data_IF_819662989108
#
_entry.id   IF_819662989108
#
_cell.length_a   1.000
_cell.length_b   1.000
_cell.length_c   1.000
_cell.angle_alpha   90.00
_cell.angle_beta   90.00
_cell.angle_gamma   90.00
#
_symmetry.space_group_name_H-M   'P 1'
#
loop_
_entity.id
_entity.type
_entity.pdbx_description
1 polymer ?
#
# COMPACT_ATOMS: atom_id res chain seq x y z
N UNK A 1 -0.89 -29.90 -11.31
CA UNK A 1 0.18 -29.78 -10.73
C UNK A 1 -0.13 -29.06 -9.66
N UNK A 2 0.66 -29.37 -7.98
CA UNK A 2 0.11 -28.46 -6.88
C UNK A 2 1.01 -27.55 -6.50
N UNK A 3 0.74 -27.07 -5.52
CA UNK A 3 1.22 -25.60 -5.37
C UNK A 3 3.07 -25.37 -5.25
N UNK A 4 3.22 -26.68 -4.59
CA UNK A 4 4.39 -26.73 -3.79
C UNK A 4 5.17 -27.28 -5.51
N UNK A 5 5.01 -27.72 -5.82
CA UNK A 5 5.53 -28.59 -7.56
C UNK A 5 5.24 -27.22 -8.37
N UNK A 6 4.59 -26.01 -8.45
CA UNK A 6 4.26 -24.98 -9.30
C UNK A 6 5.44 -23.54 -8.85
N UNK A 7 5.80 -23.34 -7.21
CA UNK A 7 6.59 -23.09 -6.85
C UNK A 7 7.93 -23.55 -7.15
N UNK A 8 8.21 -24.63 -7.12
CA UNK A 8 9.60 -25.57 -7.43
C UNK A 8 10.14 -24.90 -8.91
N UNK A 9 9.01 -25.14 -9.42
CA UNK A 9 8.92 -25.07 -11.44
C UNK A 9 9.51 -23.35 -11.45
N UNK A 10 8.82 -22.93 -11.11
CA UNK A 10 9.10 -21.17 -11.01
C UNK A 10 10.65 -20.90 -10.51
N UNK A 11 11.11 -21.59 -9.86
CA UNK A 11 12.06 -21.43 -9.01
C UNK A 11 13.28 -21.65 -9.79
N UNK A 12 13.17 -22.90 -10.82
CA UNK A 12 14.34 -23.49 -11.31
C UNK A 12 14.32 -23.17 -12.97
N UNK A 13 13.23 -22.03 -13.32
CA UNK A 13 12.81 -22.10 -14.85
C UNK A 13 13.25 -20.55 -14.98
N UNK A 14 12.91 -19.28 -13.92
CA UNK A 14 12.84 -18.11 -13.93
C UNK A 14 13.64 -17.66 -14.57
N UNK A 15 15.16 -18.03 -14.47
CA UNK A 15 16.44 -17.33 -15.12
C UNK A 15 16.12 -17.39 -16.48
N UNK A 16 15.40 -18.65 -17.29
CA UNK A 16 15.53 -18.68 -18.63
C UNK A 16 14.78 -17.34 -19.22
N UNK A 17 13.82 -16.98 -18.39
CA UNK A 17 12.62 -15.80 -18.93
C UNK A 17 13.12 -13.91 -18.31
N UNK A 18 14.90 -14.30 -17.71
CA UNK A 18 15.64 -12.95 -17.59
C UNK A 18 16.45 -12.88 -18.09
N UNK A 19 17.08 -11.27 -18.47
CA UNK A 19 18.35 -10.15 -19.10
C UNK A 19 19.13 -11.43 -18.98
N UNK A 20 20.29 -11.59 -19.63
CA UNK A 20 21.10 -12.22 -18.92
C UNK A 20 22.52 -11.85 -17.75
N UNK A 21 22.21 -10.55 -17.35
CA UNK A 21 22.39 -10.17 -16.20
C UNK A 21 22.23 -10.93 -14.63
N UNK A 22 21.17 -11.31 -15.07
CA UNK A 22 20.57 -12.67 -13.94
C UNK A 22 21.49 -14.15 -14.36
N UNK A 23 22.12 -14.53 -15.10
CA UNK A 23 22.35 -15.23 -15.13
C UNK A 23 23.09 -16.31 -13.69
N UNK A 24 23.84 -15.50 -12.85
CA UNK A 24 24.71 -16.03 -11.58
C UNK A 24 23.41 -15.34 -10.64
N UNK A 25 22.44 -14.81 -10.60
CA UNK A 25 21.28 -14.50 -9.64
C UNK A 25 20.84 -15.55 -8.66
N UNK A 26 20.78 -15.57 -7.43
CA UNK A 26 20.43 -16.50 -6.49
C UNK A 26 18.73 -16.16 -6.49
N UNK A 27 18.06 -17.52 -6.60
CA UNK A 27 16.71 -17.38 -6.39
C UNK A 27 15.93 -18.07 -5.22
N UNK A 28 15.23 -17.31 -4.63
CA UNK A 28 14.99 -18.03 -3.28
C UNK A 28 13.13 -17.83 -3.76
N UNK A 29 12.50 -18.87 -2.69
CA UNK A 29 11.04 -18.99 -2.38
C UNK A 29 10.88 -18.84 -0.74
N UNK A 30 10.83 -17.36 -0.27
CA UNK A 30 11.14 -17.22 0.97
C UNK A 30 9.05 -17.31 1.40
N UNK A 31 8.75 -17.69 2.73
CA UNK A 31 7.46 -16.97 3.21
C UNK A 31 7.44 -15.28 4.08
N UNK A 32 6.68 -14.66 3.58
CA UNK A 32 6.43 -13.24 4.02
C UNK A 32 5.39 -13.36 4.62
N UNK A 33 5.20 -12.83 5.80
CA UNK A 33 4.03 -12.34 6.71
C UNK A 33 4.03 -11.02 6.39
N UNK A 34 2.45 -10.60 5.45
CA UNK A 34 2.15 -9.21 5.81
C UNK A 34 1.42 -8.92 6.64
N UNK A 35 0.90 -7.46 6.79
CA UNK A 35 0.14 -6.76 7.42
C UNK A 35 -1.19 -7.46 8.12
N UNK A 36 -1.83 -7.51 8.92
CA UNK A 36 -2.80 -8.72 9.21
C UNK A 36 -2.73 -10.00 9.39
N UNK A 37 -1.71 -10.75 9.37
CA UNK A 37 -1.43 -12.09 9.41
C UNK A 37 -1.49 -12.81 8.00
N UNK A 38 -1.67 -12.49 7.05
CA UNK A 38 -1.32 -12.71 5.90
C UNK A 38 -0.16 -13.06 5.42
N UNK A 39 0.37 -14.73 5.01
CA UNK A 39 1.34 -15.14 4.88
C UNK A 39 1.60 -15.27 3.26
N UNK A 40 2.32 -15.01 2.31
CA UNK A 40 2.42 -14.99 0.81
C UNK A 40 3.66 -15.69 0.85
N UNK A 41 3.76 -16.52 0.28
CA UNK A 41 5.11 -16.84 -0.54
C UNK A 41 5.33 -16.23 -1.65
N UNK A 42 6.89 -15.57 -1.56
CA UNK A 42 7.63 -14.38 -2.39
C UNK A 42 8.54 -14.80 -3.43
N UNK A 43 8.88 -14.68 -4.49
CA UNK A 43 9.95 -15.50 -5.01
C UNK A 43 11.02 -14.25 -5.24
N UNK A 44 12.26 -14.23 -5.04
CA UNK A 44 12.99 -13.54 -4.94
C UNK A 44 13.79 -13.75 -5.97
N UNK A 45 14.62 -12.72 -6.51
CA UNK A 45 15.71 -13.31 -7.79
C UNK A 45 16.66 -11.73 -7.29
N UNK A 46 17.69 -12.24 -7.01
CA UNK A 46 18.73 -11.46 -6.67
C UNK A 46 20.17 -11.27 -6.99
N UNK A 47 20.41 -10.33 -7.80
CA UNK A 47 21.75 -10.36 -8.25
C UNK A 47 22.74 -10.40 -7.41
N UNK A 48 24.18 -10.33 -7.65
CA UNK A 48 25.43 -10.60 -6.90
C UNK A 48 25.37 -9.13 -6.73
N UNK A 49 25.97 -8.95 -5.25
CA UNK A 49 25.97 -7.80 -4.55
C UNK A 49 24.50 -6.86 -4.24
N UNK A 50 23.66 -7.47 -4.72
CA UNK A 50 22.55 -6.78 -4.00
C UNK A 50 22.11 -7.19 -2.61
N UNK A 51 21.49 -6.18 -2.03
CA UNK A 51 21.14 -6.63 -0.58
C UNK A 51 19.82 -7.02 -0.28
N UNK A 52 18.60 -6.58 -1.05
CA UNK A 52 17.30 -6.80 -1.61
C UNK A 52 16.78 -7.22 -2.67
N UNK A 53 15.70 -7.85 -2.62
CA UNK A 53 15.07 -8.44 -4.31
C UNK A 53 13.91 -7.93 -3.98
N UNK A 54 13.19 -7.49 -4.90
CA UNK A 54 11.15 -7.33 -4.67
C UNK A 54 10.78 -8.30 -4.62
N UNK A 55 9.76 -8.50 -3.82
CA UNK A 55 9.09 -9.69 -3.42
C UNK A 55 7.81 -10.07 -4.23
N UNK A 56 7.84 -11.23 -5.13
CA UNK A 56 6.99 -11.46 -6.08
C UNK A 56 5.97 -12.18 -5.61
N UNK A 57 5.37 -12.35 -5.30
CA UNK A 57 4.02 -13.03 -4.31
C UNK A 57 3.50 -14.11 -5.72
N UNK A 58 3.69 -15.40 -5.49
CA UNK A 58 3.29 -16.67 -6.03
C UNK A 58 1.96 -17.02 -6.15
N UNK A 59 1.28 -16.66 -4.92
CA UNK A 59 -0.31 -17.09 -4.25
C UNK A 59 -1.13 -16.87 -5.87
N UNK A 60 -1.10 -15.45 -6.04
CA UNK A 60 -2.24 -14.90 -7.08
C UNK A 60 -1.78 -15.64 -8.90
N UNK A 61 0.07 -15.86 -9.19
CA UNK A 61 0.06 -16.56 -10.09
C UNK A 61 -0.60 -17.75 -10.34
N UNK A 62 -0.43 -18.90 -8.83
CA UNK A 62 -1.02 -20.01 -9.21
C UNK A 62 -2.49 -20.20 -8.90
N UNK A 63 -3.21 -19.34 -8.62
CA UNK A 63 -4.46 -18.95 -8.97
C UNK A 63 -5.09 -19.00 -10.49
N UNK A 64 -3.83 -18.12 -11.53
CA UNK A 64 -4.04 -17.52 -12.94
C UNK A 64 -3.31 -19.08 -13.68
N UNK A 65 -2.82 -19.84 -12.95
CA UNK A 65 -2.09 -21.06 -13.46
C UNK A 65 -3.76 -22.15 -13.77
N UNK A 66 -4.11 -22.24 -12.07
CA UNK A 66 -5.33 -23.25 -12.23
C UNK A 66 -6.76 -22.80 -13.22
N UNK A 67 -6.20 -21.35 -13.53
CA UNK A 67 -7.70 -20.94 -14.39
C UNK A 67 -7.40 -21.14 -15.75
N UNK A 68 -6.11 -22.00 -16.11
CA UNK A 68 -5.76 -22.12 -17.39
C UNK A 68 -4.59 -21.44 -17.89
N UNK A 69 -3.90 -20.17 -17.52
CA UNK A 69 -2.67 -19.86 -17.88
C UNK A 69 -1.63 -20.57 -17.88
N UNK A 70 -0.84 -20.51 -18.79
CA UNK A 70 0.34 -21.19 -19.33
C UNK A 70 1.37 -20.91 -18.23
N UNK A 71 2.41 -22.01 -18.15
CA UNK A 71 3.15 -21.48 -17.20
C UNK A 71 4.71 -20.53 -18.03
N UNK A 72 4.40 -21.11 -19.40
CA UNK A 72 5.55 -19.80 -19.91
C UNK A 72 4.90 -18.11 -19.82
N UNK A 73 3.17 -17.73 -20.09
CA UNK A 73 3.47 -16.90 -19.97
C UNK A 73 3.57 -16.19 -18.44
N UNK A 74 3.20 -16.58 -17.36
CA UNK A 74 3.71 -16.56 -15.91
C UNK A 74 4.78 -16.87 -16.03
N UNK A 75 5.37 -17.47 -16.02
CA UNK A 75 7.68 -17.17 -16.04
C UNK A 75 7.84 -15.41 -17.14
N UNK A 76 7.25 -15.62 -18.16
CA UNK A 76 7.69 -14.59 -18.99
C UNK A 76 7.26 -13.11 -18.06
N UNK A 77 6.34 -13.10 -17.55
CA UNK A 77 5.48 -11.62 -17.26
C UNK A 77 5.98 -11.47 -15.75
N UNK A 78 6.64 -12.57 -14.93
CA UNK A 78 7.02 -12.55 -13.37
C UNK A 78 8.50 -11.71 -13.46
N UNK A 79 9.50 -12.83 -15.11
CA UNK A 79 10.75 -12.09 -16.01
C UNK A 79 10.62 -10.59 -15.83
N UNK A 80 9.22 -10.02 -16.30
CA UNK A 80 8.97 -9.29 -16.50
C UNK A 80 9.21 -7.83 -15.46
N UNK A 81 8.53 -8.33 -14.28
CA UNK A 81 8.23 -7.97 -13.46
C UNK A 81 9.49 -7.26 -12.77
N UNK A 82 10.74 -8.46 -12.42
CA UNK A 82 11.96 -8.80 -12.18
C UNK A 82 13.03 -7.47 -12.90
N UNK A 83 12.67 -7.60 -14.09
CA UNK A 83 13.43 -7.06 -14.69
C UNK A 83 13.27 -5.30 -14.76
N UNK A 84 12.22 -4.85 -14.71
CA UNK A 84 11.94 -3.69 -14.94
C UNK A 84 11.98 -3.09 -13.65
N UNK A 85 11.80 -4.14 -12.12
CA UNK A 85 11.89 -3.58 -10.81
C UNK A 85 13.43 -2.87 -10.44
N UNK A 86 13.87 -1.87 -10.45
CA UNK A 86 15.05 -0.81 -9.97
C UNK A 86 14.92 -1.26 -8.81
N UNK A 87 16.24 -1.52 -8.12
CA UNK A 87 16.31 -2.31 -6.90
C UNK A 87 17.03 -0.50 -6.13
N UNK A 88 17.02 -0.14 -5.09
CA UNK A 88 17.55 1.01 -4.73
C UNK A 88 19.33 0.56 -4.45
N UNK A 89 19.88 1.44 -4.89
CA UNK A 89 21.45 1.09 -5.24
C UNK A 89 22.14 0.97 -3.15
N UNK A 90 22.89 0.67 -3.09
CA UNK A 90 23.83 0.04 -1.72
C UNK A 90 23.87 1.51 -1.36
N UNK A 91 24.26 2.68 -2.20
CA UNK A 91 24.10 4.17 -1.32
C UNK A 91 22.80 4.32 -1.14
N UNK A 92 21.50 3.84 -1.13
CA UNK A 92 20.11 4.39 -1.23
C UNK A 92 19.62 3.76 0.25
N UNK A 93 20.55 2.45 0.65
CA UNK A 93 20.74 1.89 1.33
C UNK A 93 21.10 2.53 2.75
N UNK A 94 22.76 2.86 2.72
CA UNK A 94 23.40 4.24 3.46
C UNK A 94 22.34 5.03 3.92
N UNK A 95 22.00 5.40 2.68
CA UNK A 95 20.86 7.00 3.21
C UNK A 95 20.07 6.60 4.20
N UNK A 96 18.85 5.61 4.23
CA UNK A 96 18.35 4.71 5.32
C UNK A 96 18.89 5.12 6.90
N UNK A 97 20.08 4.89 7.16
CA UNK A 97 21.30 5.08 8.08
C UNK A 97 21.86 6.18 8.96
N UNK A 98 21.08 7.65 7.64
CA UNK A 98 21.30 8.86 8.75
C UNK A 98 19.95 9.80 8.62
N UNK A 99 19.63 9.71 9.44
CA UNK A 99 18.16 10.67 10.15
C UNK A 99 18.07 11.59 9.30
N UNK A 100 18.77 12.28 9.26
CA UNK A 100 18.62 13.58 8.64
C UNK A 100 18.55 13.85 7.15
N UNK A 101 18.52 12.68 6.71
CA UNK A 101 18.54 12.08 5.08
C UNK A 101 17.12 12.05 4.84
N UNK A 102 16.48 11.04 5.75
CA UNK A 102 15.38 10.76 5.69
C UNK A 102 14.05 11.12 6.41
N UNK A 103 14.09 12.04 7.51
CA UNK A 103 13.20 12.81 8.76
C UNK A 103 12.23 12.96 8.16
N UNK A 104 12.04 13.78 6.59
CA UNK A 104 10.99 14.51 6.08
C UNK A 104 10.68 13.49 5.34
N UNK A 105 10.88 12.38 4.93
CA UNK A 105 10.49 11.10 4.55
C UNK A 105 9.55 10.13 5.40
N UNK A 106 9.51 10.59 6.83
CA UNK A 106 9.18 9.26 7.76
C UNK A 106 7.26 9.73 7.92
N UNK A 107 7.10 9.06 7.73
CA UNK A 107 5.94 8.52 7.67
C UNK A 107 4.78 7.67 8.40
N UNK A 108 3.32 7.59 8.90
CA UNK A 108 2.90 6.72 9.37
C UNK A 108 2.02 5.68 8.82
N UNK A 109 1.65 4.40 9.24
CA UNK A 109 0.55 3.69 8.49
C UNK A 109 -0.16 3.01 9.76
N UNK A 110 -1.53 3.00 9.68
CA UNK A 110 -2.41 2.45 10.39
C UNK A 110 -2.41 0.77 10.38
N UNK A 111 -2.33 0.23 11.01
CA UNK A 111 -2.59 -1.11 11.09
C UNK A 111 -3.23 -2.11 12.44
N UNK A 112 -4.19 -3.10 12.03
CA UNK A 112 -4.34 -3.54 13.26
C UNK A 112 -3.79 -4.43 14.11
N UNK A 113 -3.57 -4.01 15.28
CA UNK A 113 -2.90 -4.53 16.41
C UNK A 113 -2.40 -5.96 16.38
N UNK A 114 -3.87 -6.38 17.18
CA UNK A 114 -3.77 -8.27 17.37
C UNK A 114 -3.29 -8.98 15.55
N UNK A 115 -3.32 -8.29 14.57
CA UNK A 115 -2.47 -9.25 13.38
C UNK A 115 -1.36 -8.84 13.50
N UNK A 116 -0.58 -7.95 13.97
CA UNK A 116 0.68 -7.49 13.77
C UNK A 116 1.93 -7.61 14.64
N UNK A 117 1.51 -8.47 15.96
CA UNK A 117 1.79 -8.33 17.15
C UNK A 117 3.41 -8.60 16.92
N UNK A 118 3.64 -9.74 16.06
CA UNK A 118 5.25 -9.89 15.63
C UNK A 118 5.80 -8.84 15.35
N UNK A 119 5.63 -7.84 14.18
CA UNK A 119 6.07 -7.08 13.80
C UNK A 119 6.16 -5.90 14.62
N UNK A 120 4.66 -5.73 15.47
CA UNK A 120 4.90 -4.73 16.87
C UNK A 120 6.04 -5.10 17.64
N UNK A 121 6.50 -5.81 18.00
CA UNK A 121 7.56 -6.64 18.96
C UNK A 121 9.35 -5.50 18.33
N UNK A 122 9.21 -5.71 17.09
CA UNK A 122 10.42 -5.33 16.51
C UNK A 122 10.28 -3.80 15.94
N UNK A 123 9.50 -2.64 16.17
CA UNK A 123 9.24 -1.83 15.38
C UNK A 123 8.44 -0.84 16.46
N UNK A 124 9.08 0.72 16.32
CA UNK A 124 8.62 1.53 17.24
C UNK A 124 7.32 1.43 16.94
N UNK A 125 6.68 2.06 17.35
CA UNK A 125 4.78 2.01 17.72
C UNK A 125 3.85 3.27 18.21
N UNK A 126 2.87 3.28 17.95
CA UNK A 126 2.22 4.18 18.83
C UNK A 126 0.29 3.04 18.78
N UNK A 127 0.17 2.91 20.47
CA UNK A 127 -1.10 2.12 20.18
C UNK A 127 -2.45 3.57 20.47
N UNK A 128 -3.32 2.89 19.56
CA UNK A 128 -3.97 3.30 19.77
C UNK A 128 -6.09 2.53 19.85
N UNK A 129 -6.30 2.33 20.91
CA UNK A 129 -7.24 1.03 20.30
C UNK A 129 -6.96 0.10 20.62
N UNK A 130 -7.39 -0.76 19.30
CA UNK A 130 -7.09 -2.09 18.43
C UNK A 130 -6.22 -1.75 17.48
N UNK A 131 -5.97 -0.77 17.09
CA UNK A 131 -4.77 -0.01 15.68
C UNK A 131 -3.36 0.45 16.68
N UNK A 132 -2.54 0.43 15.38
CA UNK A 132 -1.57 0.68 15.75
C UNK A 132 -0.70 1.77 14.91
N UNK A 133 -0.04 2.41 14.79
CA UNK A 133 0.48 3.47 14.42
C UNK A 133 2.33 3.35 14.06
N UNK A 134 2.51 2.61 13.07
CA UNK A 134 3.91 2.40 12.28
C UNK A 134 4.43 3.22 11.42
N UNK A 135 5.92 3.75 11.85
CA UNK A 135 6.78 4.27 11.38
C UNK A 135 7.12 3.82 9.94
N UNK A 136 7.00 4.57 9.23
CA UNK A 136 8.13 4.04 7.65
C UNK A 136 8.56 4.94 6.93
N UNK A 137 9.80 4.92 5.85
CA UNK A 137 10.55 5.93 5.51
C UNK A 137 9.40 5.47 4.06
N UNK A 138 9.58 6.65 3.57
CA UNK A 138 8.80 6.76 2.15
C UNK A 138 9.83 6.82 1.83
N UNK A 139 9.80 5.65 -0.17
CA UNK A 139 11.05 5.82 -0.84
C UNK A 139 10.37 6.18 -1.98
N UNK A 140 9.01 5.74 -2.38
CA UNK A 140 8.84 6.49 -3.40
C UNK A 140 7.03 6.57 -3.53
N UNK A 141 6.70 6.96 -4.55
CA UNK A 141 5.23 7.77 -4.34
C UNK A 141 4.25 7.45 -5.89
N UNK A 142 4.73 6.18 -6.65
CA UNK A 142 4.05 6.53 -7.92
C UNK A 142 3.02 6.34 -8.39
N UNK A 143 2.20 6.50 -9.52
CA UNK A 143 1.27 6.08 -9.89
C UNK A 143 0.45 4.63 -10.12
N UNK A 144 1.49 3.61 -9.72
CA UNK A 144 1.19 2.26 -9.23
C UNK A 144 1.23 1.85 -7.78
N UNK A 145 1.24 3.12 -6.93
CA UNK A 145 1.29 2.59 -5.19
C UNK A 145 2.79 3.46 -4.61
N UNK A 146 2.36 2.85 -3.23
CA UNK A 146 3.57 3.86 -2.55
C UNK A 146 4.25 2.58 -2.31
N UNK A 147 5.53 2.75 -2.32
CA UNK A 147 7.33 2.14 -1.55
C UNK A 147 7.63 2.72 -0.46
N UNK A 148 7.74 2.16 0.45
CA UNK A 148 8.02 2.63 2.10
C UNK A 148 8.90 1.13 2.43
N UNK A 149 10.06 1.76 3.30
CA UNK A 149 10.51 0.58 4.35
C UNK A 149 9.71 0.83 6.14
N UNK A 150 10.00 0.10 6.89
CA UNK A 150 9.67 -0.18 8.22
C UNK A 150 10.57 0.56 8.57
N UNK A 151 10.33 1.48 9.41
CA UNK A 151 11.16 1.92 11.08
C UNK A 151 10.94 0.70 12.11
N UNK A 152 12.38 -0.13 12.09
CA UNK A 152 12.76 -1.07 13.21
C UNK A 152 13.30 -0.26 14.33
N UNK A 153 13.20 -1.06 15.65
CA UNK A 153 13.66 -0.39 16.73
C UNK A 153 15.13 -0.55 16.73
N UNK A 154 15.71 -0.62 16.06
CA UNK A 154 17.35 -1.39 15.73
C UNK A 154 17.55 -0.06 14.96
N UNK A 155 16.90 0.54 14.00
CA UNK A 155 17.25 2.00 13.08
C UNK A 155 17.05 2.82 13.87
N UNK A 156 15.54 2.89 14.43
CA UNK A 156 15.44 4.10 15.62
C UNK A 156 16.49 4.27 16.38
N UNK A 157 17.12 3.35 17.38
CA UNK A 157 18.39 3.00 18.03
C UNK A 157 19.88 3.60 17.12
N UNK A 158 19.53 3.45 16.29
CA UNK A 158 20.68 4.08 15.21
C UNK A 158 20.89 5.28 15.05
N UNK A 159 19.37 5.76 14.98
CA UNK A 159 19.04 7.39 14.78
C UNK A 159 19.48 8.05 15.98
N UNK A 160 18.91 7.24 16.83
CA UNK A 160 19.54 7.93 18.16
C UNK A 160 18.05 8.88 18.75
N UNK A 161 16.96 8.53 18.21
CA UNK A 161 15.52 9.59 18.38
C UNK A 161 14.50 8.76 18.99
N UNK A 162 13.77 9.23 19.57
CA UNK A 162 12.79 8.87 20.68
C UNK A 162 11.75 8.46 19.87
N UNK A 163 10.46 8.26 20.26
CA UNK A 163 9.00 7.39 19.29
C UNK A 163 8.47 8.12 19.50
N UNK A 164 8.80 9.66 20.52
CA UNK A 164 7.47 10.97 20.28
C UNK A 164 8.48 11.57 18.87
N UNK A 165 9.39 12.02 18.72
CA UNK A 165 10.06 12.59 17.57
C UNK A 165 9.53 12.24 16.00
N UNK A 166 9.85 10.55 15.99
CA UNK A 166 8.96 9.64 15.07
C UNK A 166 8.03 9.72 14.68
N UNK A 167 6.92 10.06 15.83
CA UNK A 167 5.45 10.60 15.95
C UNK A 167 5.21 12.09 15.34
N UNK A 168 6.06 12.81 16.05
CA UNK A 168 5.67 14.70 15.58
C UNK A 168 6.11 14.60 13.79
N UNK A 169 7.06 14.17 13.89
CA UNK A 169 7.96 13.91 12.23
C UNK A 169 6.66 13.42 11.40
N UNK A 170 6.46 12.27 11.15
CA UNK A 170 5.34 11.34 10.87
C UNK A 170 4.01 11.94 10.56
N UNK A 171 3.96 12.56 11.50
CA UNK A 171 2.64 13.14 11.94
C UNK A 171 2.52 14.32 10.75
N UNK A 172 3.30 15.01 10.38
CA UNK A 172 3.64 16.10 9.36
C UNK A 172 3.57 15.61 8.08
N UNK A 173 4.62 14.91 8.12
CA UNK A 173 5.42 14.33 6.51
C UNK A 173 3.66 13.55 5.89
N UNK A 174 2.98 12.70 7.16
CA UNK A 174 1.80 12.41 6.39
C UNK A 174 1.13 12.98 6.07
N UNK A 175 0.46 14.00 6.93
CA UNK A 175 -0.69 14.84 6.13
C UNK A 175 -0.04 15.62 4.74
N UNK A 176 1.10 16.08 4.66
CA UNK A 176 1.88 16.91 3.93
C UNK A 176 1.72 15.70 2.47
N UNK A 177 2.38 14.30 2.50
CA UNK A 177 2.31 13.71 1.29
C UNK A 177 1.00 12.58 1.13
N UNK A 178 -0.11 13.21 1.71
CA UNK A 178 -1.00 12.14 1.83
C UNK A 178 -2.51 12.89 2.35
N UNK A 179 -2.70 13.91 2.02
CA UNK A 179 -4.02 14.71 2.10
C UNK A 179 -5.23 14.18 2.29
N UNK A 180 -5.89 13.90 3.63
CA UNK A 180 -6.99 13.57 3.87
C UNK A 180 -8.52 14.01 2.86
N UNK A 181 -9.18 13.16 2.62
CA UNK A 181 -10.29 13.64 2.01
C UNK A 181 -11.85 12.33 2.84
N UNK A 182 -12.51 13.62 2.92
CA UNK A 182 -13.52 13.15 3.65
C UNK A 182 -14.79 13.79 2.49
N UNK A 183 -15.31 12.57 1.98
CA UNK A 183 -16.64 13.05 0.84
C UNK A 183 -17.88 11.63 1.70
N UNK A 184 -19.19 12.12 0.86
CA UNK A 184 -20.11 11.39 1.64
C UNK A 184 -20.01 10.11 0.36
N UNK A 185 -20.16 8.95 0.74
CA UNK A 185 -20.40 8.03 0.16
C UNK A 185 -20.32 8.03 -1.19
N UNK A 186 -22.47 8.67 -1.16
CA UNK A 186 -23.34 8.77 -2.34
C UNK A 186 -22.15 9.22 -3.46
N UNK A 187 -21.72 10.63 -3.14
CA UNK A 187 -21.01 11.44 -4.95
C UNK A 187 -19.70 10.19 -5.34
N UNK A 188 -19.26 9.45 -4.32
CA UNK A 188 -17.92 8.62 -4.85
C UNK A 188 -18.85 7.55 -5.07
N UNK A 189 -19.60 7.02 -4.94
CA UNK A 189 -20.68 5.86 -6.14
C UNK A 189 -20.70 6.39 -7.51
N UNK A 190 -21.90 7.35 -7.23
CA UNK A 190 -22.02 8.56 -8.47
C UNK A 190 -20.75 8.61 -9.55
N UNK A 191 -19.75 9.15 -8.52
CA UNK A 191 -18.73 9.10 -9.90
C UNK A 191 -17.90 7.67 -10.14
N UNK A 192 -18.11 6.92 -9.39
CA UNK A 192 -17.61 5.41 -10.46
C UNK A 192 -18.45 5.02 -11.02
N UNK A 193 -20.11 5.06 -10.82
CA UNK A 193 -20.97 3.96 -11.63
C UNK A 193 -20.60 5.43 -13.17
N UNK A 194 -20.62 6.82 -13.12
CA UNK A 194 -20.12 7.35 -14.38
C UNK A 194 -18.92 6.99 -15.13
N UNK A 195 -18.36 6.58 -14.22
CA UNK A 195 -16.51 6.09 -14.85
C UNK A 195 -16.98 4.69 -15.60
N UNK A 196 -17.85 3.85 -14.89
CA UNK A 196 -18.19 2.42 -15.57
C UNK A 196 -18.95 2.31 -16.55
N UNK A 197 -20.40 3.75 -16.56
CA UNK A 197 -21.23 3.71 -17.66
C UNK A 197 -20.63 4.26 -18.90
N UNK A 198 -19.50 5.05 -19.13
CA UNK A 198 -18.41 6.13 -19.72
C UNK A 198 -17.17 5.66 -20.31
N UNK A 199 -17.07 4.82 -19.68
CA UNK A 199 -15.23 4.95 -19.75
C UNK A 199 -14.22 5.82 -19.23
N UNK A 200 -15.00 7.08 -18.87
CA UNK A 200 -14.32 8.67 -18.67
C UNK A 200 -14.37 9.29 -16.93
N UNK A 201 -13.10 9.65 -16.76
CA UNK A 201 -12.96 10.23 -15.27
C UNK A 201 -14.33 11.48 -15.23
N UNK A 202 -15.29 11.57 -14.63
CA UNK A 202 -15.94 12.55 -14.14
C UNK A 202 -15.38 14.08 -13.78
N UNK A 203 -14.09 14.21 -13.53
CA UNK A 203 -13.68 15.13 -13.38
C UNK A 203 -12.90 15.57 -14.67
N UNK A 204 -12.98 15.20 -15.95
CA UNK A 204 -12.33 15.50 -17.51
C UNK A 204 -13.75 15.77 -17.65
N UNK A 205 -15.34 15.53 -17.40
CA UNK A 205 -16.03 15.81 -18.77
C UNK A 205 -16.76 17.25 -18.39
N UNK A 206 -17.16 17.67 -19.50
CA UNK A 206 -17.91 18.91 -19.59
C UNK A 206 -18.95 19.09 -18.22
N UNK A 207 -19.22 20.61 -18.35
CA UNK A 207 -19.95 20.58 -17.02
C UNK A 207 -22.06 20.32 -17.26
N UNK A 208 -22.15 20.37 -18.69
CA UNK A 208 -23.37 19.63 -19.18
C UNK A 208 -23.58 17.95 -18.86
N UNK A 209 -22.66 17.51 -19.70
CA UNK A 209 -22.70 16.01 -19.37
C UNK A 209 -22.77 15.40 -17.78
N UNK A 210 -21.42 16.44 -17.45
CA UNK A 210 -21.91 16.35 -15.53
C UNK A 210 -23.22 16.41 -14.82
N UNK A 211 -24.33 17.37 -15.40
CA UNK A 211 -24.95 17.82 -14.59
C UNK A 211 -26.16 16.62 -15.17
N UNK A 212 -26.26 16.29 -16.22
CA UNK A 212 -27.25 15.16 -16.87
C UNK A 212 -26.53 13.82 -15.96
N UNK A 213 -25.34 13.23 -15.59
CA UNK A 213 -25.30 12.50 -14.91
C UNK A 213 -25.71 12.48 -13.29
N UNK A 214 -25.51 13.73 -13.03
CA UNK A 214 -25.92 13.52 -11.97
C UNK A 214 -27.19 13.91 -11.42
N UNK A 215 -28.33 14.31 -12.25
CA UNK A 215 -29.60 14.20 -12.25
C UNK A 215 -29.80 12.65 -12.66
N UNK A 216 -29.28 11.76 -13.38
CA UNK A 216 -29.57 10.80 -13.45
C UNK A 216 -29.16 9.56 -12.52
N UNK A 217 -28.23 10.05 -11.55
CA UNK A 217 -28.25 9.19 -10.35
C UNK A 217 -28.21 10.27 -9.34
N UNK A 218 -29.51 10.66 -9.40
CA UNK A 218 -30.01 11.29 -8.06
C UNK A 218 -30.17 10.75 -6.87
N UNK A 219 -30.06 11.53 -5.41
CA UNK A 219 -30.01 10.84 -4.23
C UNK A 219 -30.98 10.14 -3.34
N UNK A 220 -31.89 10.32 -4.52
CA UNK A 220 -33.20 9.18 -4.17
C UNK A 220 -33.16 7.73 -4.78
N UNK A 221 -32.32 7.29 -5.70
CA UNK A 221 -31.72 6.14 -6.12
C UNK A 221 -30.79 5.57 -5.00
N UNK A 222 -29.89 6.14 -4.75
CA UNK A 222 -28.86 5.69 -3.69
C UNK A 222 -28.87 4.84 -2.62
N UNK A 223 -30.45 5.45 -2.05
CA UNK A 223 -31.35 4.81 -1.33
C UNK A 223 -30.65 5.69 0.57
N UNK A 224 -30.72 7.00 0.71
CA UNK A 224 -30.24 7.81 1.62
C UNK A 224 -31.37 7.82 2.98
N UNK A 225 -31.14 6.84 3.67
CA UNK A 225 -31.33 6.31 4.64
C UNK A 225 -30.47 6.45 6.07
N UNK A 226 -28.96 6.60 5.62
CA UNK A 226 -28.11 6.52 6.83
C UNK A 226 -27.01 7.06 5.91
N UNK A 227 -26.55 8.42 6.42
CA UNK A 227 -25.31 9.34 5.64
C UNK A 227 -23.82 8.79 5.72
N UNK A 228 -23.50 8.36 5.12
CA UNK A 228 -22.08 7.51 4.97
C UNK A 228 -21.76 8.01 4.53
N UNK A 229 -20.10 8.60 5.06
CA UNK A 229 -19.19 9.06 4.28
C UNK A 229 -17.38 8.02 4.07
N UNK A 230 -16.80 8.65 3.41
CA UNK A 230 -15.74 7.76 2.85
C UNK A 230 -14.54 9.07 3.81
N UNK A 231 -13.65 8.33 4.31
CA UNK A 231 -12.32 8.76 4.89
C UNK A 231 -11.46 8.26 4.32
N UNK A 232 -10.45 8.87 3.54
CA UNK A 232 -9.25 8.57 2.94
C UNK A 232 -8.63 9.43 2.33
N UNK A 233 -7.55 9.01 1.52
CA UNK A 233 -6.34 10.62 0.74
C UNK A 233 -6.62 10.06 -0.49
N UNK A 234 -5.98 11.09 -1.10
CA UNK A 234 -5.92 11.63 -2.68
C UNK A 234 -5.92 10.62 -3.50
N UNK A 235 -5.35 9.39 -2.91
CA UNK A 235 -4.69 8.26 -3.44
C UNK A 235 -5.70 6.89 -3.47
N UNK A 236 -6.55 7.56 -2.37
CA UNK A 236 -7.80 6.15 -2.21
C UNK A 236 -6.87 4.82 -1.57
N UNK A 237 -5.35 4.73 -1.15
CA UNK A 237 -4.94 4.14 -0.34
C UNK A 237 -4.49 4.54 1.68
N UNK A 238 -4.49 3.73 2.20
CA UNK A 238 -4.09 4.11 3.48
C UNK A 238 -4.53 5.45 4.33
N UNK A 239 -5.83 5.51 3.87
CA UNK A 239 -6.72 6.32 4.09
C UNK A 239 -6.96 6.36 5.83
N UNK A 240 -7.20 5.77 6.06
CA UNK A 240 -7.00 5.12 7.60
C UNK A 240 -5.90 6.33 8.79
N UNK A 241 -5.22 6.77 8.20
CA UNK A 241 -3.68 7.31 8.59
C UNK A 241 -4.85 8.92 8.97
N UNK A 242 -5.76 8.99 8.16
CA UNK A 242 -6.05 10.12 7.99
C UNK A 242 -6.94 10.89 9.33
N UNK A 243 -7.48 9.61 10.04
CA UNK A 243 -8.27 9.77 11.01
C UNK A 243 -7.40 10.35 12.46
N UNK A 244 -5.72 10.47 12.22
CA UNK A 244 -5.40 10.82 13.47
C UNK A 244 -5.05 12.38 12.59
N UNK A 245 -4.92 12.78 12.07
CA UNK A 245 -4.66 14.40 11.54
C UNK A 245 -5.41 15.37 12.58
N UNK A 246 -4.71 16.26 13.05
CA UNK A 246 -4.99 17.26 13.84
C UNK A 246 -6.42 17.86 13.51
N UNK A 247 -7.76 18.16 14.14
CA UNK A 247 -8.66 17.97 13.94
C UNK A 247 -9.54 17.67 12.80
N UNK A 248 -9.40 16.38 12.59
CA UNK A 248 -9.82 15.89 11.49
C UNK A 248 -11.32 15.30 12.79
N UNK A 249 -11.26 14.50 13.45
CA UNK A 249 -12.42 14.30 14.30
C UNK A 249 -13.32 15.11 14.77
N UNK A 250 -13.11 16.55 14.99
CA UNK A 250 -13.95 17.50 14.71
C UNK A 250 -14.59 18.13 13.61
N UNK A 251 -13.57 17.58 12.64
CA UNK A 251 -14.31 18.36 11.14
C UNK A 251 -15.33 17.34 10.71
N UNK A 252 -15.04 15.75 10.96
CA UNK A 252 -16.13 14.90 10.96
C UNK A 252 -17.29 14.91 11.63
N UNK A 253 -17.19 14.98 13.20
CA UNK A 253 -18.03 15.46 14.09
C UNK A 253 -19.14 16.19 13.69
N UNK A 254 -18.35 17.95 12.92
CA UNK A 254 -19.27 18.65 12.38
C UNK A 254 -20.16 18.51 11.34
N UNK A 255 -19.01 17.79 10.61
CA UNK A 255 -19.98 17.63 8.81
C UNK A 255 -20.95 16.56 9.27
N UNK A 256 -21.06 15.24 10.08
CA UNK A 256 -21.84 14.73 10.53
C UNK A 256 -23.16 14.45 11.04
N UNK A 257 -22.85 15.94 12.08
CA UNK A 257 -24.03 16.82 12.83
C UNK A 257 -23.71 15.70 14.36
N UNK A 258 -22.99 15.23 14.67
CA UNK A 258 -22.79 14.07 16.41
C UNK A 258 -22.12 13.34 16.24
N UNK A 259 -22.22 12.32 17.00
CA UNK A 259 -21.72 10.80 17.37
C UNK A 259 -21.78 10.20 15.68
N UNK A 260 -20.54 9.47 15.43
CA UNK A 260 -20.10 8.26 14.19
C UNK A 260 -19.99 7.36 14.89
N UNK A 261 -19.59 6.22 13.88
CA UNK A 261 -18.81 5.01 13.71
C UNK A 261 -18.02 5.01 12.73
N UNK A 262 -16.94 4.45 13.28
CA UNK A 262 -15.42 4.26 11.89
C UNK A 262 -15.66 2.69 11.44
N UNK A 263 -15.91 2.42 10.27
CA UNK A 263 -15.50 1.13 9.69
C UNK A 263 -14.13 0.64 8.94
N UNK A 264 -13.91 0.07 9.26
CA UNK A 264 -12.72 -0.77 8.37
C UNK A 264 -13.33 -0.68 7.27
N UNK A 265 -12.87 -0.88 6.21
CA UNK A 265 -13.26 -1.09 4.52
C UNK A 265 -12.00 -1.75 3.95
#
# INVERSE_FOLDING_TARGET
MDYQEFQAKIAEEIKGYLPEKYADAVVRVEQITKNNGVTLDALQVMLPGEHMAPSIYLNEFYGQHQDGRSMENILAQIGKIRAECTMPDQKDVEVFQNFEQVKDKIIFRVIGADSNRDMLQKSPHRMENDMALVYRVLLDKGEEGTMSALVTDMLQKKWGVTEKELYDLALANTQREFPAVFRPMAEIMKEMMVKEFTGVDPASMDAETRAFFEEMFSDDMLGEKLPMYVLTNDRTSEGAAALFYPEMKEQIAEKVGGDYFVLPS
#
